data_IF_847650027793
#
_entry.id   IF_847650027793
#
_cell.length_a   1.000
_cell.length_b   1.000
_cell.length_c   1.000
_cell.angle_alpha   90.00
_cell.angle_beta   90.00
_cell.angle_gamma   90.00
#
_symmetry.space_group_name_H-M   'P 1'
#
loop_
_entity.id
_entity.type
_entity.pdbx_description
1 polymer ?
#
# COMPACT_ATOMS: atom_id res chain seq x y z
N UNK A 1 18.84 6.05 -7.38
CA UNK A 1 19.81 7.06 -7.12
C UNK A 1 18.89 8.35 -7.72
N UNK A 2 18.49 9.31 -7.21
CA UNK A 2 17.79 10.47 -7.54
C UNK A 2 18.95 11.22 -8.52
N UNK A 3 18.17 11.20 -9.60
CA UNK A 3 19.09 12.03 -11.41
C UNK A 3 18.91 13.38 -10.48
N UNK A 4 20.61 14.16 -10.62
CA UNK A 4 20.68 15.54 -10.82
C UNK A 4 19.85 16.34 -11.69
N UNK A 5 20.05 17.66 -11.83
CA UNK A 5 19.23 18.65 -12.76
C UNK A 5 20.04 18.72 -14.03
N UNK A 6 21.52 18.48 -14.19
CA UNK A 6 22.52 17.80 -15.23
C UNK A 6 21.82 16.77 -16.04
N UNK A 7 21.46 15.21 -15.22
CA UNK A 7 21.18 14.42 -15.97
C UNK A 7 20.03 14.69 -16.41
N UNK A 8 19.15 15.45 -16.73
CA UNK A 8 17.52 15.37 -16.75
C UNK A 8 18.23 16.96 -17.94
N UNK A 9 19.24 17.49 -17.78
CA UNK A 9 19.93 18.44 -19.11
C UNK A 9 19.95 17.38 -20.23
N UNK A 10 20.97 17.00 -19.50
CA UNK A 10 21.58 15.85 -20.84
C UNK A 10 20.63 15.25 -21.72
N UNK A 11 19.11 14.87 -21.20
CA UNK A 11 17.79 14.24 -22.34
C UNK A 11 17.63 15.32 -23.27
N UNK A 12 17.80 16.44 -22.87
CA UNK A 12 17.24 18.03 -23.50
C UNK A 12 18.66 18.05 -25.30
N UNK A 13 19.51 17.16 -24.65
CA UNK A 13 20.92 17.61 -26.30
C UNK A 13 20.31 17.34 -27.69
N UNK A 14 20.27 17.62 -28.28
CA UNK A 14 19.61 17.99 -29.78
C UNK A 14 20.97 18.28 -30.70
N UNK A 15 22.10 17.88 -31.93
CA UNK A 15 22.14 18.53 -32.42
C UNK A 15 21.98 19.52 -33.83
N UNK A 16 20.72 18.93 -33.55
CA UNK A 16 20.07 19.81 -34.88
C UNK A 16 18.60 20.85 -34.61
N UNK A 17 18.37 20.54 -33.16
CA UNK A 17 17.48 21.66 -32.74
C UNK A 17 18.14 22.70 -31.97
N UNK A 18 17.52 23.73 -31.63
CA UNK A 18 18.23 25.27 -31.97
C UNK A 18 17.33 25.74 -30.69
N UNK A 19 16.09 25.53 -29.72
CA UNK A 19 15.65 26.18 -29.03
C UNK A 19 16.54 26.54 -27.85
N UNK A 20 16.22 27.34 -26.99
CA UNK A 20 17.10 27.83 -25.91
C UNK A 20 17.67 26.79 -25.21
N UNK A 21 16.50 26.00 -24.79
CA UNK A 21 16.96 24.72 -23.75
C UNK A 21 17.59 23.56 -24.16
N UNK A 22 17.83 23.17 -25.82
CA UNK A 22 18.42 22.54 -26.06
C UNK A 22 20.19 23.09 -26.91
N UNK A 23 20.27 24.73 -26.81
CA UNK A 23 21.22 25.29 -26.90
C UNK A 23 22.09 25.48 -25.43
N UNK A 24 21.60 25.45 -24.62
CA UNK A 24 21.99 25.66 -23.21
C UNK A 24 22.15 24.28 -22.98
N UNK A 25 21.65 23.70 -22.77
CA UNK A 25 22.26 22.02 -22.83
C UNK A 25 23.21 21.64 -23.18
N UNK A 26 23.40 22.08 -24.81
CA UNK A 26 24.73 21.56 -25.85
C UNK A 26 26.08 22.53 -24.91
N UNK A 27 25.66 24.03 -24.80
CA UNK A 27 26.67 25.01 -23.95
C UNK A 27 27.14 23.94 -22.61
N UNK A 28 25.87 23.61 -21.74
CA UNK A 28 26.78 23.11 -20.45
C UNK A 28 27.37 21.58 -20.51
N UNK A 29 26.88 20.87 -21.40
CA UNK A 29 27.79 19.59 -21.39
C UNK A 29 29.17 19.86 -21.98
N UNK A 30 29.05 21.15 -22.43
CA UNK A 30 30.87 21.64 -22.93
C UNK A 30 31.51 22.28 -21.65
N UNK A 31 30.83 23.20 -20.89
CA UNK A 31 31.19 23.01 -19.74
C UNK A 31 31.82 22.29 -18.36
N UNK A 32 32.60 22.05 -18.57
CA UNK A 32 33.74 21.34 -17.56
C UNK A 32 33.31 21.95 -15.98
N UNK A 33 32.84 22.95 -15.64
CA UNK A 33 33.23 23.57 -14.64
C UNK A 33 32.01 23.08 -14.18
N UNK A 34 30.90 23.34 -14.77
CA UNK A 34 29.19 22.80 -14.62
C UNK A 34 28.92 21.95 -13.03
N UNK A 35 28.76 22.31 -12.31
CA UNK A 35 28.34 21.94 -10.63
C UNK A 35 27.03 20.32 -10.92
N UNK A 36 27.85 19.54 -12.39
CA UNK A 36 26.94 18.09 -12.43
C UNK A 36 26.46 17.64 -10.98
N UNK A 37 26.90 17.33 -10.05
CA UNK A 37 26.47 16.65 -8.65
C UNK A 37 25.49 17.54 -8.31
N UNK A 38 25.03 18.90 -8.09
CA UNK A 38 24.58 19.99 -7.25
C UNK A 38 22.96 19.40 -7.65
N UNK A 39 22.07 19.18 -6.51
CA UNK A 39 20.67 19.52 -6.55
C UNK A 39 20.09 20.53 -6.25
N UNK A 40 20.75 21.27 -5.31
CA UNK A 40 19.93 22.60 -4.90
C UNK A 40 20.11 23.73 -6.40
N UNK A 41 18.68 24.22 -6.84
CA UNK A 41 18.80 25.31 -7.08
C UNK A 41 19.82 26.51 -6.88
N UNK A 42 19.93 26.75 -5.85
CA UNK A 42 20.63 28.00 -5.27
C UNK A 42 21.93 27.83 -5.23
N UNK A 43 22.70 27.02 -5.70
CA UNK A 43 23.96 26.52 -5.91
C UNK A 43 24.02 26.78 -7.76
N UNK A 44 23.59 25.87 -8.59
CA UNK A 44 23.63 26.07 -9.55
C UNK A 44 23.07 27.54 -10.47
N UNK A 45 22.37 28.24 -9.39
CA UNK A 45 21.33 29.74 -9.60
C UNK A 45 22.66 30.82 -9.82
N UNK A 46 23.40 30.57 -8.39
CA UNK A 46 24.69 30.98 -8.09
C UNK A 46 26.01 30.91 -9.36
N UNK A 47 26.17 29.92 -9.52
CA UNK A 47 27.14 29.26 -10.55
C UNK A 47 26.78 30.20 -11.76
N UNK A 48 25.88 30.22 -12.11
CA UNK A 48 25.30 30.84 -13.40
C UNK A 48 25.46 32.37 -13.89
N UNK A 49 25.11 32.61 -12.41
CA UNK A 49 25.39 34.08 -11.93
C UNK A 49 26.84 34.74 -12.32
N UNK A 50 27.86 33.79 -12.02
CA UNK A 50 29.21 34.09 -11.29
C UNK A 50 29.54 33.34 -12.69
N UNK A 51 29.36 32.32 -13.73
CA UNK A 51 30.25 31.89 -14.86
C UNK A 51 29.69 31.33 -15.62
N UNK A 52 28.32 31.78 -16.09
CA UNK A 52 27.26 31.64 -16.68
C UNK A 52 27.09 32.58 -18.31
N UNK A 53 28.12 32.81 -18.51
CA UNK A 53 28.30 33.14 -20.30
C UNK A 53 27.67 32.68 -21.56
N UNK A 54 27.18 31.51 -21.29
CA UNK A 54 26.38 31.09 -22.25
C UNK A 54 24.49 30.70 -22.33
N UNK A 55 24.86 31.14 -21.25
CA UNK A 55 23.42 31.84 -21.06
C UNK A 55 22.64 33.37 -21.54
N UNK A 56 21.40 33.27 -22.89
CA UNK A 56 21.33 34.26 -23.05
C UNK A 56 20.23 34.73 -21.68
N UNK A 57 19.84 34.01 -21.02
CA UNK A 57 18.89 34.89 -20.12
C UNK A 57 18.88 33.96 -19.16
N UNK A 58 18.57 34.21 -17.94
CA UNK A 58 18.40 33.35 -16.64
C UNK A 58 16.82 32.69 -16.73
N UNK A 59 15.69 33.57 -17.43
CA UNK A 59 14.49 32.57 -17.73
C UNK A 59 14.72 30.85 -18.28
N UNK A 60 15.34 31.33 -19.14
CA UNK A 60 16.22 29.60 -19.89
C UNK A 60 16.46 28.84 -18.96
N UNK A 61 17.16 29.23 -18.02
CA UNK A 61 17.28 28.05 -16.62
C UNK A 61 16.37 27.70 -15.92
N UNK A 62 15.61 29.02 -15.45
CA UNK A 62 14.54 28.97 -14.39
C UNK A 62 13.15 27.77 -15.29
N UNK A 63 13.23 28.29 -16.51
CA UNK A 63 12.25 27.13 -17.05
C UNK A 63 13.09 25.80 -17.26
N UNK A 64 13.93 25.49 -18.08
CA UNK A 64 14.50 23.89 -17.81
C UNK A 64 14.72 23.57 -16.48
N UNK A 65 14.39 24.28 -15.13
CA UNK A 65 14.35 23.87 -13.97
C UNK A 65 13.12 23.05 -13.89
N UNK A 66 12.46 24.69 -13.99
CA UNK A 66 10.96 23.99 -13.58
C UNK A 66 10.70 22.65 -14.71
N UNK A 67 10.67 22.16 -16.15
CA UNK A 67 10.52 21.34 -16.73
C UNK A 67 11.29 19.80 -15.93
N UNK A 68 12.57 20.23 -15.43
CA UNK A 68 13.19 19.51 -14.53
C UNK A 68 12.38 18.46 -13.09
N UNK A 69 11.86 19.65 -12.52
CA UNK A 69 11.01 19.48 -11.28
C UNK A 69 9.63 18.84 -11.41
N UNK A 70 9.09 19.15 -13.11
CA UNK A 70 7.92 19.04 -13.21
C UNK A 70 7.98 17.38 -14.01
N UNK A 71 8.99 16.67 -14.77
CA UNK A 71 9.73 15.31 -14.73
C UNK A 71 9.75 14.60 -14.00
N UNK A 72 10.51 15.27 -12.75
CA UNK A 72 10.96 14.37 -11.54
C UNK A 72 9.21 14.26 -10.89
N UNK A 73 8.57 15.03 -10.66
CA UNK A 73 7.24 14.65 -9.91
C UNK A 73 6.27 13.92 -10.68
N UNK A 74 6.00 13.88 -12.39
CA UNK A 74 5.72 12.62 -13.14
C UNK A 74 6.29 11.53 -13.05
N UNK A 75 7.56 11.19 -12.89
CA UNK A 75 8.19 10.28 -12.31
C UNK A 75 7.87 9.43 -11.37
N UNK A 76 7.73 10.01 -10.19
CA UNK A 76 7.41 10.16 -8.27
C UNK A 76 5.64 9.87 -9.25
N UNK A 77 5.41 10.20 -9.47
CA UNK A 77 3.71 9.57 -9.53
C UNK A 77 3.36 8.37 -10.40
N UNK A 78 4.13 8.14 -11.40
CA UNK A 78 4.25 6.83 -12.27
C UNK A 78 5.27 6.18 -11.37
N UNK A 79 6.04 6.26 -10.51
CA UNK A 79 6.69 5.26 -9.29
C UNK A 79 5.69 4.78 -8.52
N UNK A 80 4.59 5.39 -7.63
CA UNK A 80 3.79 5.57 -6.81
C UNK A 80 2.45 4.91 -7.43
N UNK A 81 2.28 4.81 -8.58
CA UNK A 81 1.12 3.91 -9.33
C UNK A 81 1.43 2.70 -9.67
N UNK A 82 2.94 1.96 -9.75
CA UNK A 82 3.22 1.05 -9.84
C UNK A 82 3.23 -0.09 -8.52
N UNK A 83 1.86 -1.28 -8.09
CA UNK A 83 2.09 -2.44 -7.57
C UNK A 83 2.73 -3.01 -7.84
N UNK A 84 3.92 -3.78 -7.05
CA UNK A 84 5.20 -4.62 -6.92
C UNK A 84 4.38 -5.56 -7.13
N UNK A 85 3.42 -5.92 -5.71
CA UNK A 85 3.48 -7.60 -5.61
C UNK A 85 1.95 -7.98 -5.60
N UNK A 86 0.83 -6.64 -6.23
CA UNK A 86 -0.63 -7.00 -6.70
C UNK A 86 -1.04 -6.50 -8.25
N UNK A 87 -0.94 -7.23 -8.94
CA UNK A 87 -0.91 -7.10 -10.38
C UNK A 87 -2.49 -6.41 -10.82
N UNK A 88 -2.93 -5.83 -9.43
CA UNK A 88 -4.75 -5.25 -10.02
C UNK A 88 -4.49 -4.41 -10.91
N UNK A 89 -5.22 -3.94 -11.75
CA UNK A 89 -5.77 -2.18 -12.26
C UNK A 89 -6.79 -1.62 -11.41
N UNK A 90 -6.87 -0.42 -11.78
CA UNK A 90 -7.41 0.48 -10.63
C UNK A 90 -8.73 0.13 -10.66
N UNK A 91 -9.34 0.28 -9.60
CA UNK A 91 -10.94 -0.37 -9.50
C UNK A 91 -11.14 -2.09 -9.32
N UNK A 92 -10.22 -2.64 -9.75
CA UNK A 92 -10.56 -4.17 -9.41
C UNK A 92 -10.66 -4.42 -7.48
N UNK A 93 -10.02 -3.68 -7.37
CA UNK A 93 -9.74 -3.91 -5.33
C UNK A 93 -11.38 -3.46 -5.17
N UNK A 94 -12.01 -3.71 -3.87
CA UNK A 94 -13.00 -2.88 -3.06
C UNK A 94 -12.57 -2.25 -2.07
N UNK A 95 -12.93 -1.14 -1.49
CA UNK A 95 -12.87 -0.50 -0.57
C UNK A 95 -12.64 -1.44 1.00
N UNK A 96 -13.40 -2.47 0.82
CA UNK A 96 -13.20 -3.34 1.87
C UNK A 96 -12.72 -4.32 2.10
N UNK A 97 -11.48 -5.03 2.64
CA UNK A 97 -10.61 -6.30 2.26
C UNK A 97 -10.99 -7.34 3.41
N UNK A 98 -11.07 -8.59 3.29
CA UNK A 98 -10.34 -9.43 4.23
C UNK A 98 -8.80 -9.73 4.07
N UNK A 99 -7.98 -9.77 5.03
CA UNK A 99 -6.80 -10.35 4.81
C UNK A 99 -6.25 -11.47 5.90
N UNK A 100 -6.79 -12.56 4.85
CA UNK A 100 -6.46 -14.19 5.62
C UNK A 100 -4.44 -14.38 5.39
N UNK A 101 -3.81 -14.71 6.11
CA UNK A 101 -2.28 -15.04 6.27
C UNK A 101 -2.12 -15.96 4.79
N UNK A 102 -2.47 -16.97 4.82
CA UNK A 102 -2.75 -18.20 3.82
C UNK A 102 -3.69 -17.87 2.38
N UNK A 103 -3.15 -18.04 1.57
CA UNK A 103 -3.57 -17.64 0.31
C UNK A 103 -4.66 -18.92 -0.69
N UNK A 104 -4.52 -19.63 0.20
CA UNK A 104 -5.50 -20.78 -0.34
C UNK A 104 -6.87 -20.72 0.90
N UNK A 105 -6.35 -19.83 2.16
CA UNK A 105 -7.78 -19.34 2.57
C UNK A 105 -8.39 -18.08 2.27
N UNK A 106 -7.58 -17.11 1.67
CA UNK A 106 -7.87 -16.16 0.89
C UNK A 106 -9.09 -16.59 -0.62
N UNK A 107 -8.43 -17.67 -1.31
CA UNK A 107 -9.21 -18.79 -2.42
C UNK A 107 -10.54 -19.42 -1.42
N UNK A 108 -10.74 -20.08 -0.88
CA UNK A 108 -11.44 -20.76 -0.06
C UNK A 108 -12.74 -19.79 0.61
N UNK A 109 -12.72 -18.36 0.83
CA UNK A 109 -12.93 -17.52 1.28
C UNK A 109 -14.06 -17.16 0.04
N UNK A 110 -13.38 -16.63 -0.73
CA UNK A 110 -14.04 -16.19 -2.43
C UNK A 110 -14.60 -17.20 -2.75
N UNK A 111 -14.20 -18.68 -3.29
CA UNK A 111 -15.45 -19.37 -3.79
C UNK A 111 -16.09 -20.02 -2.87
N UNK A 112 -16.57 -19.87 -1.82
CA UNK A 112 -17.17 -20.40 -1.03
C UNK A 112 -18.24 -19.40 -0.01
N UNK A 113 -18.34 -17.85 -0.11
CA UNK A 113 -19.14 -16.51 0.40
C UNK A 113 -19.05 -15.88 -0.51
N UNK A 114 -18.41 -15.36 -1.74
CA UNK A 114 -18.52 -14.10 -2.52
C UNK A 114 -19.56 -14.93 -3.96
N UNK A 115 -20.10 -14.20 -4.58
CA UNK A 115 -20.97 -13.98 -5.76
C UNK A 115 -19.93 -13.51 -6.92
N UNK A 116 -19.80 -13.74 -7.77
CA UNK A 116 -19.47 -13.11 -8.96
C UNK A 116 -18.31 -12.94 -8.83
N UNK A 117 -17.31 -13.88 -8.04
CA UNK A 117 -15.50 -13.52 -8.06
C UNK A 117 -15.16 -13.67 -9.04
N UNK A 118 -14.28 -12.88 -9.00
CA UNK A 118 -12.91 -12.48 -9.75
C UNK A 118 -11.53 -12.71 -9.45
N UNK A 119 -10.35 -13.19 -9.78
CA UNK A 119 -9.04 -13.06 -9.54
C UNK A 119 -8.28 -11.82 -9.82
N UNK A 120 -8.18 -10.87 -8.53
CA UNK A 120 -7.22 -9.91 -9.68
C UNK A 120 -5.62 -10.26 -9.13
N UNK A 121 -5.23 -10.86 -8.43
CA UNK A 121 -4.02 -11.09 -8.36
C UNK A 121 -3.14 -12.50 -7.57
N UNK A 122 -2.42 -13.09 -8.22
CA UNK A 122 -1.44 -14.23 -8.81
C UNK A 122 0.37 -14.16 -8.57
N UNK A 123 0.27 -12.93 -8.38
CA UNK A 123 2.00 -12.63 -8.47
C UNK A 123 1.88 -13.77 -7.47
N UNK A 124 3.42 -14.26 -7.21
CA UNK A 124 4.01 -15.02 -5.99
C UNK A 124 3.24 -16.13 -5.34
N UNK A 125 2.44 -16.43 -6.26
CA UNK A 125 0.88 -17.21 -5.74
C UNK A 125 0.14 -16.53 -4.39
N UNK A 126 0.41 -14.80 -3.99
CA UNK A 126 -0.39 -14.16 -3.61
C UNK A 126 -1.59 -13.91 -3.73
N UNK A 127 -2.67 -15.03 -3.62
CA UNK A 127 -4.04 -14.89 -4.49
C UNK A 127 -4.65 -13.90 -3.39
N UNK A 128 -5.41 -13.01 -4.36
CA UNK A 128 -6.36 -11.75 -4.26
C UNK A 128 -7.56 -11.86 -5.35
N UNK A 129 -8.93 -11.82 -4.21
CA UNK A 129 -9.90 -12.04 -5.15
C UNK A 129 -10.85 -10.33 -4.71
N UNK A 130 -12.07 -10.31 -6.01
CA UNK A 130 -13.28 -9.59 -5.23
C UNK A 130 -14.34 -10.02 -6.18
N UNK A 131 -15.43 -10.05 -5.14
CA UNK A 131 -17.23 -10.17 -5.05
C UNK A 131 -18.22 -9.52 -5.25
N UNK A 132 -18.85 -10.21 -4.98
CA UNK A 132 -20.14 -9.69 -3.89
C UNK A 132 -20.61 -10.34 -2.68
N UNK A 133 -21.02 -10.00 -1.63
CA UNK A 133 -21.13 -10.63 -0.59
C UNK A 133 -22.53 -9.65 0.15
N UNK A 134 -24.04 -10.69 -0.20
CA UNK A 134 -25.21 -9.90 0.03
C UNK A 134 -25.31 -8.19 -0.75
N UNK A 135 -25.22 -8.13 -1.60
CA UNK A 135 -24.92 -6.65 -3.22
C UNK A 135 -23.95 -6.02 -2.24
N UNK A 136 -22.58 -6.56 -1.36
CA UNK A 136 -21.79 -5.60 -0.96
C UNK A 136 -20.35 -5.83 -1.29
N UNK A 137 -19.42 -5.21 -2.38
CA UNK A 137 -18.21 -5.32 -2.98
C UNK A 137 -17.49 -5.50 -1.79
N UNK A 138 -16.59 -6.54 -2.00
CA UNK A 138 -15.98 -7.06 -0.59
C UNK A 138 -14.78 -7.92 -1.21
N UNK A 139 -13.56 -8.07 -1.13
CA UNK A 139 -12.32 -7.70 -1.99
C UNK A 139 -11.50 -9.34 -0.48
N UNK A 140 -11.01 -9.93 -1.07
CA UNK A 140 -10.10 -10.84 -0.15
C UNK A 140 -8.65 -10.95 -0.79
N UNK A 141 -7.42 -10.59 0.23
CA UNK A 141 -6.35 -10.87 -0.15
C UNK A 141 -5.61 -11.39 0.71
N UNK A 142 -4.40 -12.27 0.08
CA UNK A 142 -3.74 -12.94 1.02
C UNK A 142 -2.47 -12.41 1.33
N UNK A 143 -2.19 -12.52 2.75
CA UNK A 143 -0.67 -11.40 3.19
C UNK A 143 0.06 -11.78 3.32
N UNK A 144 0.63 -13.38 3.13
CA UNK A 144 1.36 -13.89 3.95
C UNK A 144 1.64 -14.19 5.41
N UNK A 145 3.11 -14.24 6.04
CA UNK A 145 3.46 -14.91 7.17
C UNK A 145 4.28 -13.81 7.83
N UNK A 146 3.57 -12.81 8.77
CA UNK A 146 4.57 -12.33 9.78
C UNK A 146 4.49 -10.68 9.02
N UNK A 147 5.09 -10.14 9.98
CA UNK A 147 4.45 -8.23 10.01
C UNK A 147 5.33 -7.78 8.68
N UNK A 148 6.55 -8.09 8.57
CA UNK A 148 6.78 -7.55 7.21
C UNK A 148 6.09 -7.99 5.56
N UNK A 149 5.65 -8.77 5.83
CA UNK A 149 5.05 -9.68 4.84
C UNK A 149 3.43 -8.79 4.48
N UNK A 150 2.60 -8.73 5.71
CA UNK A 150 1.62 -7.98 5.60
C UNK A 150 1.65 -6.49 5.31
N UNK A 151 2.09 -5.91 5.86
CA UNK A 151 3.21 -4.43 5.63
C UNK A 151 3.24 -4.00 4.21
N UNK A 152 3.76 -4.61 2.95
CA UNK A 152 4.07 -4.74 1.77
C UNK A 152 2.48 -4.47 1.00
N UNK A 153 1.95 -5.59 1.32
CA UNK A 153 0.44 -5.70 0.77
C UNK A 153 -0.65 -4.48 1.51
N UNK A 154 -0.74 -4.18 2.79
CA UNK A 154 -0.66 -3.16 3.31
C UNK A 154 -0.70 -1.69 2.58
N UNK A 155 0.83 -1.68 2.51
CA UNK A 155 1.49 -0.81 1.74
C UNK A 155 0.62 -0.22 -0.01
N UNK A 156 0.26 -0.93 -0.76
CA UNK A 156 -0.09 -1.30 -2.12
C UNK A 156 -1.25 -1.03 -1.83
N UNK A 157 -2.15 -1.86 -0.98
CA UNK A 157 -3.92 -1.84 -0.77
C UNK A 157 -4.02 -0.33 -0.29
N UNK A 158 -3.61 0.55 0.47
CA UNK A 158 -4.10 1.46 0.67
C UNK A 158 -3.44 2.84 0.19
N UNK A 159 -2.08 2.86 -0.66
CA UNK A 159 -2.04 3.62 -1.27
C UNK A 159 -1.64 4.18 -2.78
N UNK A 160 -2.33 2.64 -3.40
CA UNK A 160 -2.38 2.14 -4.74
C UNK A 160 -3.67 2.18 -4.90
N UNK A 161 -4.22 1.22 -4.42
CA UNK A 161 -5.75 0.95 -4.81
C UNK A 161 -7.12 1.34 -3.44
N UNK A 162 -6.78 2.84 -2.96
CA UNK A 162 -7.42 3.57 -2.13
C UNK A 162 -8.13 2.59 -1.53
N UNK A 163 -7.90 1.12 -0.67
CA UNK A 163 -8.45 0.64 0.26
C UNK A 163 -8.87 1.14 1.28
N UNK A 164 -10.07 1.41 2.13
CA UNK A 164 -10.68 2.08 3.42
C UNK A 164 -10.38 1.10 4.63
N UNK A 165 -11.00 -0.05 4.53
CA UNK A 165 -11.08 -0.81 5.91
C UNK A 165 -10.81 -2.22 5.06
N UNK A 166 -9.37 -2.30 6.25
CA UNK A 166 -8.53 -3.42 5.97
C UNK A 166 -8.69 -4.73 7.25
N UNK A 167 -9.70 -5.53 7.07
CA UNK A 167 -9.98 -6.62 8.03
C UNK A 167 -9.16 -8.04 7.96
N UNK A 168 -8.19 -8.13 8.94
CA UNK A 168 -7.37 -9.37 9.19
C UNK A 168 -8.35 -10.31 9.81
N UNK A 169 -7.78 -12.02 8.96
CA UNK A 169 -9.07 -12.79 9.28
C UNK A 169 -8.15 -13.99 9.46
N UNK A 170 -7.25 -14.56 10.77
CA UNK A 170 -6.37 -15.68 11.11
C UNK A 170 -6.47 -16.28 11.93
N UNK A 171 -5.60 -17.07 12.52
CA UNK A 171 -5.56 -18.32 14.07
C UNK A 171 -4.67 -17.49 14.46
N UNK A 172 -4.99 -17.68 15.85
CA UNK A 172 -4.34 -17.34 16.96
C UNK A 172 -4.00 -18.36 18.31
N UNK A 173 -3.74 -18.63 19.07
CA UNK A 173 -3.03 -19.60 19.92
C UNK A 173 -4.00 -18.74 20.77
N UNK A 174 -4.52 -19.21 21.92
CA UNK A 174 -5.09 -18.91 23.36
C UNK A 174 -4.22 -18.67 24.18
N UNK A 175 -4.08 -17.67 24.57
CA UNK A 175 -2.90 -18.07 26.28
C UNK A 175 -3.43 -17.81 27.52
N UNK A 176 -4.76 -17.46 27.23
CA UNK A 176 -5.86 -17.54 29.03
C UNK A 176 -6.41 -19.28 28.87
N UNK A 177 -6.43 -19.84 29.90
CA UNK A 177 -7.18 -20.84 29.86
C UNK A 177 -8.69 -21.37 29.78
N UNK A 178 -9.15 -19.45 29.46
CA UNK A 178 -10.82 -19.83 29.18
C UNK A 178 -11.01 -19.55 27.81
N UNK A 179 -9.99 -19.46 26.66
CA UNK A 179 -10.24 -19.17 25.43
C UNK A 179 -9.76 -20.68 25.05
N UNK A 180 -11.02 -21.04 24.45
CA UNK A 180 -11.33 -22.82 23.99
C UNK A 180 -10.97 -22.47 22.17
N UNK A 181 -10.61 -23.81 21.77
CA UNK A 181 -10.77 -24.27 20.57
C UNK A 181 -12.46 -23.75 20.05
N UNK A 182 -12.12 -23.40 18.34
CA UNK A 182 -13.47 -22.14 18.21
C UNK A 182 -14.25 -21.14 18.73
N UNK A 183 -13.49 -20.87 19.71
CA UNK A 183 -13.65 -19.12 19.99
C UNK A 183 -13.07 -18.16 19.18
N UNK A 184 -13.89 -17.42 18.90
CA UNK A 184 -13.95 -15.92 17.92
C UNK A 184 -13.14 -15.20 18.64
N UNK A 185 -11.83 -14.25 18.16
CA UNK A 185 -11.60 -13.44 19.36
C UNK A 185 -11.41 -12.26 18.10
N UNK A 186 -11.92 -10.81 18.89
CA UNK A 186 -11.67 -9.89 18.19
C UNK A 186 -10.64 -8.86 18.65
N UNK A 187 -9.10 -8.12 18.05
CA UNK A 187 -8.59 -7.83 18.74
C UNK A 187 -8.72 -6.58 19.03
N UNK A 188 -8.22 -6.03 20.26
CA UNK A 188 -8.37 -4.56 20.33
C UNK A 188 -7.50 -3.79 20.29
N UNK A 189 -6.53 -4.48 20.67
CA UNK A 189 -4.71 -4.05 20.16
C UNK A 189 -3.84 -5.03 20.37
N UNK A 190 -2.85 -4.95 19.53
CA UNK A 190 -1.51 -5.82 19.45
C UNK A 190 -0.53 -5.11 20.49
N UNK A 191 0.53 -6.32 21.06
CA UNK A 191 1.11 -6.43 21.36
C UNK A 191 2.40 -7.25 20.14
N UNK A 192 3.50 -6.66 20.17
CA UNK A 192 4.57 -7.20 19.10
C UNK A 192 5.76 -7.34 19.80
N UNK A 193 6.62 -8.75 19.62
CA UNK A 193 8.10 -8.63 19.78
C UNK A 193 8.80 -8.25 18.17
N UNK A 194 8.10 -8.04 17.00
CA UNK A 194 8.60 -6.96 15.80
C UNK A 194 9.59 -6.47 16.29
N UNK A 195 10.33 -5.78 16.09
CA UNK A 195 11.64 -4.84 15.67
C UNK A 195 10.85 -3.88 14.54
N UNK A 196 10.12 -4.59 13.47
CA UNK A 196 9.82 -3.27 12.50
C UNK A 196 8.84 -1.93 13.48
N UNK A 197 8.29 -1.73 14.15
CA UNK A 197 7.69 -1.03 14.66
C UNK A 197 8.60 -0.19 15.27
N UNK A 198 9.57 -0.91 16.21
CA UNK A 198 10.61 0.26 16.76
C UNK A 198 11.65 0.91 15.65
N UNK A 199 11.97 -0.05 14.39
CA UNK A 199 12.55 0.79 13.59
C UNK A 199 11.61 1.67 13.24
N UNK A 200 10.49 1.72 12.26
CA UNK A 200 10.05 2.98 11.74
C UNK A 200 10.05 4.23 12.59
N UNK A 201 10.10 4.16 13.83
CA UNK A 201 9.94 5.05 14.93
C UNK A 201 11.85 5.28 15.52
N UNK A 202 12.98 4.63 15.15
CA UNK A 202 14.43 4.63 15.47
C UNK A 202 14.76 4.32 16.60
N UNK A 203 13.53 3.65 17.32
CA UNK A 203 13.21 3.24 18.77
C UNK A 203 13.18 4.01 19.84
N UNK A 204 12.65 4.99 19.49
CA UNK A 204 12.12 6.28 20.18
C UNK A 204 11.31 6.16 20.95
N UNK A 205 10.30 5.68 20.53
CA UNK A 205 8.50 5.58 21.31
C UNK A 205 8.50 3.51 20.96
N UNK A 206 7.72 3.33 22.15
CA UNK A 206 6.68 2.39 22.22
C UNK A 206 5.35 2.86 22.35
N UNK A 207 5.66 2.19 20.44
CA UNK A 207 4.10 2.48 19.89
C UNK A 207 3.07 2.01 20.38
N UNK A 208 2.01 1.73 20.80
CA UNK A 208 0.73 1.18 21.06
C UNK A 208 -0.11 0.38 19.91
N UNK A 209 -0.27 -0.43 19.52
CA UNK A 209 -1.09 -0.95 18.20
C UNK A 209 -2.07 -1.04 18.39
N UNK A 210 -3.23 -0.18 18.11
CA UNK A 210 -4.28 -0.22 18.43
C UNK A 210 -5.52 -0.25 16.89
N UNK A 211 -6.65 -1.22 17.14
CA UNK A 211 -8.20 -1.28 15.75
C UNK A 211 -8.70 0.04 16.58
N UNK A 212 -8.80 0.54 14.57
CA UNK A 212 -9.73 1.19 15.10
C UNK A 212 -11.13 0.91 15.48
N UNK A 213 -11.70 2.46 16.56
CA UNK A 213 -12.85 1.92 17.00
C UNK A 213 -14.13 1.77 16.95
N UNK A 214 -14.40 2.36 15.65
CA UNK A 214 -15.92 2.47 14.89
C UNK A 214 -15.90 0.71 14.64
N UNK A 215 -15.30 0.57 13.95
CA UNK A 215 -14.85 -0.89 13.03
C UNK A 215 -15.32 -2.45 14.36
N UNK A 216 -14.25 -1.78 15.10
CA UNK A 216 -14.15 -2.52 16.11
C UNK A 216 -15.44 -3.03 17.14
N UNK A 217 -16.11 -1.96 17.57
CA UNK A 217 -17.70 -1.98 17.80
C UNK A 217 -18.29 -2.53 16.73
N UNK A 218 -18.31 -2.19 15.86
CA UNK A 218 -19.27 -3.06 14.59
C UNK A 218 -19.07 -4.25 15.11
N UNK A 219 -17.98 -4.39 14.73
CA UNK A 219 -17.96 -6.25 15.09
C UNK A 219 -18.52 -6.83 16.20
N UNK A 220 -18.01 -6.38 17.30
CA UNK A 220 -18.28 -7.00 18.58
C UNK A 220 -19.73 -6.58 18.61
N UNK A 221 -20.52 -5.92 18.17
CA UNK A 221 -22.07 -5.74 18.00
C UNK A 221 -23.35 -6.94 17.44
N UNK A 222 -21.79 -7.45 16.28
CA UNK A 222 -22.47 -8.33 15.24
C UNK A 222 -22.18 -9.67 16.10
N UNK A 223 -21.01 -10.00 16.51
CA UNK A 223 -20.97 -10.95 17.04
C UNK A 223 -21.96 -11.32 18.39
N UNK A 224 -22.23 -10.21 19.02
CA UNK A 224 -22.86 -10.61 20.32
C UNK A 224 -24.61 -10.72 19.80
N UNK A 225 -25.16 -10.03 18.63
CA UNK A 225 -26.51 -9.80 17.94
C UNK A 225 -26.67 -11.63 17.78
N UNK A 226 -25.82 -12.17 17.03
CA UNK A 226 -25.79 -13.74 16.39
C UNK A 226 -25.80 -14.65 17.76
N UNK A 227 -25.20 -14.12 19.27
CA UNK A 227 -25.12 -15.16 20.12
C UNK A 227 -26.48 -14.91 20.85
N UNK A 228 -26.96 -13.89 20.60
CA UNK A 228 -28.46 -13.56 21.30
C UNK A 228 -29.45 -14.26 20.89
N UNK A 229 -28.77 -14.31 19.34
CA UNK A 229 -30.34 -14.82 18.52
C UNK A 229 -29.96 -16.45 18.44
N UNK A 230 -28.93 -17.15 18.68
CA UNK A 230 -28.62 -18.46 18.71
C UNK A 230 -29.17 -18.86 20.52
N UNK A 231 -28.75 -17.96 21.23
CA UNK A 231 -29.11 -18.25 22.81
C UNK A 231 -30.44 -18.08 22.55
N UNK A 232 -31.71 -17.66 22.44
CA UNK A 232 -32.81 -17.94 22.59
C UNK A 232 -33.77 -19.17 21.77
N UNK A 233 -32.56 -19.84 20.80
CA UNK A 233 -33.82 -20.98 20.15
C UNK A 233 -33.22 -22.10 21.42
N UNK A 234 -34.12 -22.50 22.17
CA UNK A 234 -34.01 -23.70 23.59
C UNK A 234 -33.91 -24.90 22.69
N UNK A 235 -34.35 -25.38 21.50
CA UNK A 235 -34.44 -26.17 20.43
C UNK A 235 -33.09 -26.70 20.29
N UNK A 236 -32.27 -25.85 19.88
CA UNK A 236 -30.86 -26.10 19.71
C UNK A 236 -29.83 -26.04 20.11
N UNK A 237 -30.55 -26.62 21.36
CA UNK A 237 -29.24 -27.46 22.45
C UNK A 237 -29.05 -28.86 22.74
N UNK A 238 -29.89 -29.42 21.62
CA UNK A 238 -29.80 -31.05 21.02
C UNK A 238 -29.90 -31.04 20.11
N UNK A 239 -29.48 -30.62 18.86
CA UNK A 239 -29.46 -30.83 17.39
C UNK A 239 -28.72 -29.65 16.82
N UNK A 240 -27.33 -29.87 16.77
CA UNK A 240 -26.07 -29.20 16.08
C UNK A 240 -26.09 -29.40 14.97
N UNK A 241 -26.93 -28.92 13.96
CA UNK A 241 -26.44 -29.32 12.53
C UNK A 241 -24.83 -28.76 12.28
N UNK A 242 -23.65 -29.05 11.57
CA UNK A 242 -22.24 -28.81 11.54
C UNK A 242 -22.16 -28.03 10.91
N UNK A 243 -23.09 -27.13 10.32
CA UNK A 243 -22.35 -26.46 9.29
C UNK A 243 -23.45 -25.20 9.32
N UNK A 244 -22.68 -23.78 9.69
CA UNK A 244 -23.36 -22.47 9.70
C UNK A 244 -21.94 -21.36 9.43
N UNK A 245 -22.04 -20.86 8.81
CA UNK A 245 -20.17 -20.33 8.43
C UNK A 245 -20.92 -18.90 8.49
N UNK A 246 -19.79 -18.08 9.65
CA UNK A 246 -20.04 -16.42 9.18
C UNK A 246 -18.32 -15.84 9.78
N UNK A 247 -17.51 -15.43 9.10
CA UNK A 247 -16.53 -14.91 9.14
C UNK A 247 -15.92 -14.47 10.39
N UNK A 248 -15.25 -15.18 11.15
CA UNK A 248 -14.27 -15.12 11.38
C UNK A 248 -13.68 -17.26 11.37
N UNK A 249 -13.38 -17.83 10.69
CA UNK A 249 -13.05 -19.03 10.85
C UNK A 249 -11.29 -19.58 11.06
N UNK A 250 -11.18 -20.48 11.99
CA UNK A 250 -9.90 -20.62 12.36
C UNK A 250 -10.47 -22.81 11.84
N UNK A 251 -9.39 -23.12 11.49
CA UNK A 251 -9.04 -24.76 11.53
C UNK A 251 -9.40 -25.51 12.81
#
# INVERSE_FOLDING_TARGET
MTRSSYHYLMTERDGNMKDPITVFANAAFRDTDFPKQSKDYHEINHYFKMYGTYLDSMTIFDDAWERYQSTKKKKLLEELDMSVHIEAKEGQIAETILLPGDPLRAKYIAETFLEDVEQYNSVINMFGYTGTYKGERISVQGTGMGLPSIMIYAEELITQYNVQNLIRVGTARGMKEDIKVRDVVIAQADTTDSSAVANTFNGQVHFALKVDFDLWIFDLFLVKRKWKQASRNRTYRKKMPRNKLHLVFKD
#
